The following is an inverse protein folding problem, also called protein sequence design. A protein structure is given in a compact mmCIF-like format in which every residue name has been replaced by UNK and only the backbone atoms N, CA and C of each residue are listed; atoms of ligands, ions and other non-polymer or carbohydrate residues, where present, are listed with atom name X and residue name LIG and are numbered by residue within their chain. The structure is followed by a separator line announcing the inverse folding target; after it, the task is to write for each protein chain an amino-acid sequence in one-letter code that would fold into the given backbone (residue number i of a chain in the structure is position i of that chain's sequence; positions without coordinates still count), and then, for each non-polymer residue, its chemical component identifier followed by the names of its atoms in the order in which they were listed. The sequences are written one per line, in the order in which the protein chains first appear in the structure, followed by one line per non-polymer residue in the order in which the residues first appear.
data_IF_909287078788
#
_entry.id   IF_909287078788
#
_cell.length_a   1.000
_cell.length_b   1.000
_cell.length_c   1.000
_cell.angle_alpha   90.00
_cell.angle_beta   90.00
_cell.angle_gamma   90.00
#
_symmetry.space_group_name_H-M   'P 1'
#
loop_
_entity.id
_entity.type
_entity.pdbx_description
1 polymer ?
#
# COMPACT_ATOMS: atom_id res chain seq x y z
N UNK A 1 16.86 -2.47 -14.47
CA UNK A 1 16.18 -2.28 -13.02
C UNK A 1 15.13 -3.18 -13.46
N UNK A 2 14.96 -3.78 -12.54
CA UNK A 2 14.06 -4.54 -11.95
C UNK A 2 12.95 -4.41 -11.33
N UNK A 3 11.34 -4.43 -11.78
CA UNK A 3 10.33 -3.90 -11.29
C UNK A 3 10.41 -5.10 -9.93
N UNK A 4 9.81 -4.22 -8.94
CA UNK A 4 9.67 -5.19 -7.37
C UNK A 4 8.34 -4.91 -7.44
N UNK A 5 7.42 -5.82 -6.83
CA UNK A 5 6.39 -6.24 -6.41
C UNK A 5 6.36 -6.68 -5.80
N UNK A 6 5.22 -5.52 -5.10
CA UNK A 6 4.56 -5.20 -3.43
C UNK A 6 4.91 -6.54 -2.50
N UNK A 7 3.99 -7.73 -3.58
CA UNK A 7 3.96 -8.92 -2.46
C UNK A 7 5.06 -9.68 -2.47
N UNK A 8 6.06 -9.63 -3.08
CA UNK A 8 7.88 -10.27 -3.10
C UNK A 8 8.17 -9.22 -2.10
N UNK A 9 7.98 -7.81 -2.05
CA UNK A 9 9.09 -6.87 -0.76
C UNK A 9 8.47 -7.29 0.39
N UNK A 10 6.93 -7.44 0.35
CA UNK A 10 5.94 -7.08 1.88
C UNK A 10 5.02 -7.89 2.18
N UNK A 11 5.38 -9.27 1.52
CA UNK A 11 4.71 -10.35 1.21
C UNK A 11 3.57 -10.50 3.11
N UNK A 12 4.07 -10.08 4.16
CA UNK A 12 3.23 -10.37 5.23
C UNK A 12 2.72 -9.17 5.31
N UNK A 13 2.75 -8.26 4.97
CA UNK A 13 1.82 -6.55 4.68
C UNK A 13 0.36 -7.22 3.74
N UNK A 14 0.82 -7.59 2.50
CA UNK A 14 -0.30 -8.24 1.95
C UNK A 14 -1.06 -9.36 2.23
N UNK A 15 -0.67 -10.25 2.77
CA UNK A 15 -1.32 -11.07 3.91
C UNK A 15 -2.41 -10.79 4.57
N UNK A 16 -1.48 -9.61 5.27
CA UNK A 16 -2.37 -9.38 6.55
C UNK A 16 -3.83 -8.34 6.02
N UNK A 17 -3.83 -7.72 4.90
CA UNK A 17 -4.41 -7.03 4.65
C UNK A 17 -5.89 -7.90 3.58
N UNK A 18 -4.98 -9.31 3.36
CA UNK A 18 -6.54 -9.64 2.31
C UNK A 18 -7.94 -9.78 3.59
N UNK A 19 -7.62 -10.38 4.91
CA UNK A 19 -8.56 -10.90 5.31
C UNK A 19 -10.02 -9.71 5.02
N UNK A 20 -9.37 -8.77 6.03
CA UNK A 20 -9.99 -7.07 6.25
C UNK A 20 -10.90 -6.89 4.64
N UNK A 21 -10.26 -6.72 3.86
CA UNK A 21 -10.62 -6.13 2.21
C UNK A 21 -11.30 -7.17 1.91
N UNK A 22 -11.51 -9.08 2.11
CA UNK A 22 -12.65 -9.55 1.92
C UNK A 22 -13.94 -9.04 2.74
N UNK A 23 -13.98 -8.96 3.83
CA UNK A 23 -14.97 -9.14 4.86
C UNK A 23 -15.65 -7.03 4.68
N UNK A 24 -14.85 -6.54 4.04
CA UNK A 24 -15.13 -5.27 3.27
C UNK A 24 -15.49 -5.42 1.81
N UNK A 25 -16.13 -6.83 1.21
CA UNK A 25 -16.04 -7.10 -0.39
C UNK A 25 -15.39 -6.63 -1.13
N UNK A 26 -14.33 -6.21 -0.78
CA UNK A 26 -13.18 -5.55 -1.85
C UNK A 26 -12.14 -6.78 -2.00
N UNK A 27 -12.62 -7.49 -2.48
CA UNK A 27 -11.93 -8.98 -3.11
C UNK A 27 -11.19 -8.12 -4.54
N UNK A 28 -11.60 -7.40 -5.63
CA UNK A 28 -10.90 -6.27 -6.40
C UNK A 28 -9.77 -5.99 -6.03
N UNK A 29 -9.69 -5.25 -4.44
CA UNK A 29 -7.88 -4.58 -4.37
C UNK A 29 -7.44 -5.68 -3.43
N UNK A 30 -7.48 -6.71 -3.26
CA UNK A 30 -6.97 -7.73 -3.03
C UNK A 30 -6.05 -8.68 -4.35
N UNK A 31 -7.00 -8.58 -5.44
CA UNK A 31 -6.44 -8.98 -6.22
C UNK A 31 -5.28 -8.05 -6.92
N UNK A 32 -5.61 -6.77 -7.03
CA UNK A 32 -4.87 -5.31 -7.23
C UNK A 32 -3.51 -5.80 -6.38
N UNK A 33 -3.20 -5.99 -5.03
CA UNK A 33 -2.42 -5.60 -4.14
C UNK A 33 -1.46 -7.17 -4.53
N UNK A 34 -1.89 -8.06 -4.87
CA UNK A 34 -1.04 -9.43 -5.29
C UNK A 34 -0.14 -9.10 -6.15
N UNK A 35 -0.62 -7.90 -7.30
CA UNK A 35 -0.72 -7.77 -8.71
C UNK A 35 0.61 -6.76 -8.82
N UNK A 36 0.39 -5.68 -7.79
CA UNK A 36 0.66 -4.07 -7.65
C UNK A 36 2.80 -4.21 -7.38
N UNK A 37 3.22 -3.22 -8.29
CA UNK A 37 4.14 -2.93 -8.35
C UNK A 37 4.91 -2.11 -7.84
N UNK A 38 5.87 -2.37 -6.75
CA UNK A 38 5.98 -1.23 -5.79
C UNK A 38 6.89 -0.01 -6.84
N UNK A 39 6.45 0.86 -7.11
CA UNK A 39 7.15 1.98 -7.84
C UNK A 39 8.26 2.39 -6.90
N UNK A 40 8.39 3.32 -5.61
CA UNK A 40 8.89 3.64 -5.60
C UNK A 40 8.24 3.78 -3.39
N UNK A 41 9.04 4.16 -2.65
CA UNK A 41 8.41 4.40 -1.15
C UNK A 41 8.81 5.77 -0.03
N UNK A 42 8.85 6.09 0.89
CA UNK A 42 9.35 7.32 1.14
C UNK A 42 8.78 6.81 2.94
N UNK A 43 9.65 7.11 3.70
CA UNK A 43 9.38 6.72 5.18
C UNK A 43 9.84 8.55 5.99
N UNK A 44 8.80 9.00 6.45
CA UNK A 44 8.71 10.07 7.56
C UNK A 44 8.84 9.50 9.14
N UNK A 45 10.25 10.15 9.25
CA UNK A 45 10.57 9.64 11.05
C UNK A 45 9.68 10.61 11.96
N UNK A 46 9.20 11.75 11.54
CA UNK A 46 8.85 12.46 12.52
C UNK A 46 7.17 11.79 13.00
N UNK A 47 6.50 11.51 11.65
CA UNK A 47 5.21 10.43 11.64
C UNK A 47 5.13 8.87 12.16
N UNK A 48 6.28 8.39 11.83
CA UNK A 48 6.75 6.97 11.28
C UNK A 48 5.81 6.50 10.49
N UNK A 49 5.73 6.88 9.48
CA UNK A 49 4.97 6.63 8.32
C UNK A 49 5.90 6.61 7.50
N UNK A 50 5.47 4.95 6.64
CA UNK A 50 5.73 4.70 5.11
C UNK A 50 4.73 5.17 4.32
N UNK A 51 5.26 5.61 3.14
CA UNK A 51 4.23 5.71 2.34
C UNK A 51 4.53 4.90 0.78
N UNK A 52 4.21 3.80 0.24
CA UNK A 52 4.12 2.75 -0.61
C UNK A 52 3.43 3.34 -1.80
N UNK A 53 4.08 4.25 -3.00
CA UNK A 53 3.68 4.35 -4.33
C UNK A 53 3.87 2.92 -5.11
N UNK A 54 2.60 2.90 -6.01
CA UNK A 54 1.85 1.85 -6.36
C UNK A 54 1.43 2.22 -7.94
N UNK A 55 1.31 3.43 -8.51
CA UNK A 55 1.44 3.89 -9.81
C UNK A 55 2.64 4.79 -10.13
N UNK A 56 2.85 5.32 -10.99
CA UNK A 56 4.09 5.71 -11.96
C UNK A 56 3.67 7.36 -11.92
N UNK A 57 2.07 7.60 -11.88
CA UNK A 57 1.68 9.05 -11.73
C UNK A 57 1.71 9.93 -10.58
N UNK A 58 2.58 11.08 -10.58
CA UNK A 58 2.08 11.57 -9.23
C UNK A 58 0.71 11.20 -8.66
N UNK A 59 0.96 11.68 -7.31
CA UNK A 59 -0.66 11.24 -6.73
C UNK A 59 -1.29 12.87 -6.74
N UNK A 60 -0.56 13.62 -6.79
CA UNK A 60 -0.68 15.01 -6.02
C UNK A 60 -2.17 15.53 -7.93
N UNK A 61 -1.84 14.57 -8.97
CA UNK A 61 -2.46 14.74 -9.95
C UNK A 61 -3.51 13.74 -10.19
N UNK A 62 -3.72 13.02 -9.00
CA UNK A 62 -5.13 12.16 -9.03
C UNK A 62 -6.20 12.71 -7.78
N UNK A 63 -7.71 12.15 -8.37
CA UNK A 63 -8.40 12.30 -7.49
C UNK A 63 -8.44 10.87 -6.48
N UNK A 64 -7.73 10.68 -5.51
CA UNK A 64 -7.99 9.77 -4.81
C UNK A 64 -8.86 9.63 -3.40
N UNK A 65 -9.52 8.27 -3.60
CA UNK A 65 -10.27 7.74 -2.15
C UNK A 65 -9.65 6.87 -1.74
N UNK A 66 -9.96 7.23 -0.11
CA UNK A 66 -8.91 6.12 1.05
C UNK A 66 -9.95 5.65 1.40
N UNK A 67 -9.33 4.40 1.82
CA UNK A 67 -9.88 3.41 2.73
C UNK A 67 -9.35 2.65 3.53
N UNK A 68 -9.26 3.20 5.14
CA UNK A 68 -8.95 2.84 6.04
C UNK A 68 -8.91 1.13 6.46
N UNK A 69 -7.77 0.80 6.90
CA UNK A 69 -7.52 -0.49 7.02
C UNK A 69 -6.81 -0.03 8.82
N UNK A 70 -6.62 0.91 9.16
CA UNK A 70 -6.57 1.42 10.30
C UNK A 70 -6.32 0.35 11.81
N UNK A 71 -7.82 0.25 11.85
CA UNK A 71 -8.32 -0.34 13.10
C UNK A 71 -7.38 -1.90 12.75
N UNK A 72 -7.41 -2.12 11.80
CA UNK A 72 -7.10 -3.70 11.39
C UNK A 72 -5.74 -4.48 11.41
N UNK A 73 -4.88 -3.49 10.35
CA UNK A 73 -3.20 -3.38 9.95
C UNK A 73 -2.78 -2.39 10.36
N UNK A 74 -3.64 -0.96 10.69
CA UNK A 74 -2.34 -0.06 10.80
C UNK A 74 -1.75 0.75 9.47
N UNK A 75 -2.57 0.47 8.46
CA UNK A 75 -2.75 1.12 7.06
C UNK A 75 -3.88 1.42 6.72
N UNK A 76 -3.97 2.67 5.38
CA UNK A 76 -4.45 3.34 4.59
C UNK A 76 -4.32 3.11 3.16
N UNK A 77 -5.76 2.61 2.68
CA UNK A 77 -4.79 2.07 0.94
C UNK A 77 -5.55 3.57 0.18
N UNK A 78 -5.22 4.02 -1.15
CA UNK A 78 -5.48 4.84 -1.87
C UNK A 78 -5.76 4.23 -3.12
N UNK A 79 -6.85 4.60 -3.60
CA UNK A 79 -7.44 4.29 -5.05
C UNK A 79 -7.97 5.74 -5.70
N UNK A 80 -7.62 5.34 -7.08
CA UNK A 80 -7.59 6.56 -7.85
C UNK A 80 -9.51 6.61 -8.53
N UNK A 81 -10.05 7.67 -9.30
CA UNK A 81 -11.19 7.64 -9.27
C UNK A 81 -11.33 6.28 -10.14
N UNK A 82 -10.55 5.85 -10.96
CA UNK A 82 -10.91 4.58 -11.59
C UNK A 82 -11.02 3.24 -10.66
N UNK A 83 -11.05 3.32 -9.24
CA UNK A 83 -10.56 2.43 -8.38
C UNK A 83 -9.87 1.37 -8.38
N UNK A 84 -8.44 2.20 -9.14
CA UNK A 84 -7.31 1.16 -9.14
C UNK A 84 -6.19 2.00 -7.73
N UNK A 85 -5.86 0.81 -7.44
CA UNK A 85 -5.07 1.10 -5.99
C UNK A 85 -3.72 1.94 -6.61
N UNK A 86 -3.33 3.00 -5.99
CA UNK A 86 -2.45 3.59 -6.31
C UNK A 86 -1.68 4.41 -5.13
N UNK A 87 -1.58 3.36 -4.38
CA UNK A 87 -1.09 3.96 -2.77
C UNK A 87 -1.21 3.54 -1.69
N UNK A 88 -0.33 2.85 -0.53
CA UNK A 88 -0.93 2.58 0.57
C UNK A 88 0.13 3.43 1.81
N UNK A 89 -0.43 3.95 2.31
CA UNK A 89 -0.01 4.59 3.62
C UNK A 89 0.33 3.45 5.21
N UNK A 90 1.57 3.68 5.47
CA UNK A 90 1.82 2.30 6.29
C UNK A 90 1.94 3.11 7.81
N UNK A 91 1.87 3.15 8.75
CA UNK A 91 1.42 3.26 10.23
C UNK A 91 2.40 2.41 10.82
N UNK A 92 3.16 2.78 11.49
CA UNK A 92 4.14 2.10 12.66
C UNK A 92 5.27 2.10 10.99
N UNK A 93 5.19 2.74 10.52
CA UNK A 93 6.11 2.48 9.51
C UNK A 93 7.88 2.05 9.39
N UNK A 94 8.61 2.56 10.00
CA UNK A 94 10.08 1.77 10.12
C UNK A 94 9.86 0.16 10.22
N UNK A 95 8.88 -0.32 10.88
CA UNK A 95 9.17 -1.55 10.51
C UNK A 95 9.22 -2.08 8.95
N UNK A 96 8.48 -1.66 8.20
CA UNK A 96 8.22 -1.68 6.75
C UNK A 96 9.71 -0.95 5.95
N UNK A 97 9.70 -0.10 6.50
CA UNK A 97 11.28 0.85 5.76
C UNK A 97 12.15 -0.24 5.91
N UNK A 98 12.59 -0.37 7.08
CA UNK A 98 13.64 -1.57 7.14
C UNK A 98 13.65 -2.54 6.12
N UNK A 99 12.56 -3.22 5.94
CA UNK A 99 12.45 -4.36 5.34
C UNK A 99 12.79 -3.86 3.62
N UNK A 100 12.26 -2.60 3.46
CA UNK A 100 12.43 -2.61 2.17
C UNK A 100 13.99 -2.13 1.74
N UNK A 101 14.91 -1.71 2.85
CA UNK A 101 15.94 -1.22 2.54
C UNK A 101 17.11 -2.40 2.15
N UNK A 102 16.65 -3.51 2.59
CA UNK A 102 17.40 -5.15 2.74
C UNK A 102 17.32 -5.40 1.16
#
# INVERSE_FOLDING_TARGET
MSDRKLADALPELVLDMESPLLQLGRGDLVQQLKEAVLQRWTYDDFSDTTYLYLSAEPLERMQVERLSLYDEVGVNLDADEHGRLCGIEVLDGKRVATQLQQ
#
